data_IF_812262829831
#
_entry.id   IF_812262829831
#
_cell.length_a   1.000
_cell.length_b   1.000
_cell.length_c   1.000
_cell.angle_alpha   90.00
_cell.angle_beta   90.00
_cell.angle_gamma   90.00
#
_symmetry.space_group_name_H-M   'P 1'
#
loop_
_entity.id
_entity.type
_entity.pdbx_description
1 polymer ?
#
# COMPACT_ATOMS: atom_id res chain seq x y z
N UNK A 1 6.22 19.82 10.47
CA UNK A 1 5.61 19.37 9.08
C UNK A 1 5.03 20.30 8.24
N UNK A 2 5.37 20.11 7.17
CA UNK A 2 4.77 20.63 5.77
C UNK A 2 3.56 19.66 5.57
N UNK A 3 2.03 20.37 4.74
CA UNK A 3 1.27 19.81 5.11
C UNK A 3 0.66 20.53 3.43
N UNK A 4 -0.67 20.13 2.73
CA UNK A 4 -0.12 20.55 1.08
C UNK A 4 -1.63 19.83 1.41
N UNK A 5 -2.63 20.59 0.75
CA UNK A 5 -3.83 19.79 0.54
C UNK A 5 -4.44 20.12 -0.42
N UNK A 6 -5.30 19.11 -1.10
CA UNK A 6 -5.90 19.54 -2.21
C UNK A 6 -7.60 18.89 -2.18
N UNK A 7 -8.57 19.48 -2.96
CA UNK A 7 -9.71 19.17 -2.88
C UNK A 7 -10.57 18.81 -4.27
N UNK A 8 -10.88 17.86 -4.62
CA UNK A 8 -11.57 17.97 -5.66
C UNK A 8 -13.63 17.73 -6.07
N UNK A 9 -14.06 17.45 -6.88
CA UNK A 9 -15.11 17.12 -6.57
C UNK A 9 -15.06 15.86 -7.80
N UNK A 10 -15.75 14.46 -7.37
CA UNK A 10 -16.27 13.25 -8.11
C UNK A 10 -17.26 13.30 -8.10
N UNK A 11 -17.99 12.29 -9.12
CA UNK A 11 -19.53 11.93 -9.01
C UNK A 11 -19.61 10.74 -8.38
N UNK A 12 -20.36 10.32 -7.38
CA UNK A 12 -20.76 9.09 -6.63
C UNK A 12 -22.47 8.81 -7.70
N UNK A 13 -21.96 7.63 -8.79
CA UNK A 13 -23.41 7.30 -9.76
C UNK A 13 -23.97 6.07 -8.65
N UNK A 14 -25.25 6.78 -8.42
CA UNK A 14 -25.71 5.57 -7.51
C UNK A 14 -26.80 4.45 -8.42
N UNK A 15 -27.55 3.25 -8.30
CA UNK A 15 -28.55 3.15 -9.14
C UNK A 15 -29.75 3.47 -8.32
N UNK A 16 -30.76 3.74 -9.23
CA UNK A 16 -31.83 3.91 -7.87
C UNK A 16 -32.94 3.06 -8.77
N UNK A 17 -32.92 1.69 -8.08
CA UNK A 17 -33.96 0.99 -8.88
C UNK A 17 -35.31 0.54 -8.46
N UNK A 18 -35.76 1.72 -7.65
CA UNK A 18 -37.46 2.01 -7.74
C UNK A 18 -37.63 2.60 -8.87
N UNK A 19 -37.12 3.42 -8.89
CA UNK A 19 -37.10 4.66 -10.82
C UNK A 19 -36.48 4.76 -11.44
N UNK A 20 -35.88 3.11 -11.84
CA UNK A 20 -34.92 2.66 -12.76
C UNK A 20 -33.89 3.90 -12.96
N UNK A 21 -33.38 4.53 -12.44
CA UNK A 21 -32.61 5.62 -12.95
C UNK A 21 -31.44 5.48 -12.70
N UNK A 22 -30.50 6.60 -12.90
CA UNK A 22 -28.75 6.88 -12.11
C UNK A 22 -29.51 7.86 -11.81
N UNK A 23 -28.30 7.86 -10.46
CA UNK A 23 -28.77 9.32 -9.31
C UNK A 23 -27.08 9.84 -9.50
N UNK A 24 -26.51 10.77 -9.94
CA UNK A 24 -25.27 11.27 -9.98
C UNK A 24 -25.49 12.02 -8.15
N UNK A 25 -24.57 11.67 -7.31
CA UNK A 25 -24.14 12.49 -6.15
C UNK A 25 -23.14 13.05 -5.98
N UNK A 26 -23.07 14.36 -5.82
CA UNK A 26 -21.58 15.17 -6.33
C UNK A 26 -21.11 15.22 -4.78
N UNK A 27 -19.66 14.26 -5.12
CA UNK A 27 -18.98 13.92 -3.50
C UNK A 27 -17.31 14.83 -3.62
N UNK A 28 -17.19 15.25 -2.77
CA UNK A 28 -15.44 16.39 -2.70
C UNK A 28 -15.03 15.17 -1.81
N UNK A 29 -13.73 15.11 -2.38
CA UNK A 29 -12.63 13.87 -1.91
C UNK A 29 -10.93 15.11 -1.97
N UNK A 30 -10.42 14.48 -0.94
CA UNK A 30 -9.38 15.21 -0.76
C UNK A 30 -8.32 14.48 -0.75
N UNK A 31 -7.16 14.98 -0.94
CA UNK A 31 -5.29 14.48 -1.10
C UNK A 31 -4.85 14.99 -0.28
N UNK A 32 -4.53 14.62 1.12
CA UNK A 32 -3.00 15.12 1.76
C UNK A 32 -2.00 14.89 1.51
N UNK A 33 -0.61 15.73 1.16
CA UNK A 33 0.20 15.22 1.33
C UNK A 33 1.24 15.76 2.41
N UNK A 34 2.31 15.08 2.84
CA UNK A 34 2.64 15.37 4.53
C UNK A 34 4.33 15.12 4.16
N UNK A 35 4.88 16.13 4.43
CA UNK A 35 6.54 15.90 4.73
C UNK A 35 6.58 16.22 6.47
N UNK A 36 7.12 15.22 6.93
CA UNK A 36 7.61 15.03 8.53
C UNK A 36 9.52 15.54 7.99
N UNK A 37 9.68 16.30 8.56
CA UNK A 37 10.91 17.60 8.48
C UNK A 37 11.99 16.69 9.11
N UNK A 38 11.15 15.95 10.07
CA UNK A 38 12.00 15.51 11.32
C UNK A 38 12.90 13.82 10.88
N UNK A 39 11.74 13.38 10.26
CA UNK A 39 12.31 12.09 10.16
C UNK A 39 12.60 12.24 8.01
N UNK A 40 12.56 12.94 7.23
CA UNK A 40 12.45 13.15 6.21
C UNK A 40 11.51 12.41 4.93
N UNK A 41 10.18 11.49 5.57
CA UNK A 41 9.39 10.99 4.96
C UNK A 41 8.43 11.59 4.67
N UNK A 42 7.98 11.55 3.23
CA UNK A 42 6.76 11.73 2.90
C UNK A 42 5.48 10.80 2.81
N UNK A 43 4.04 11.32 3.04
CA UNK A 43 2.96 10.73 2.98
C UNK A 43 1.93 11.51 1.83
N UNK A 44 1.16 10.62 1.32
CA UNK A 44 0.22 11.12 0.67
C UNK A 44 -0.78 10.16 1.36
N UNK A 45 -1.88 10.68 1.52
CA UNK A 45 -3.27 10.44 2.04
C UNK A 45 -4.42 11.08 1.08
N UNK A 46 -4.63 9.88 0.68
CA UNK A 46 -6.12 9.88 -0.17
C UNK A 46 -7.17 9.55 -0.32
N UNK A 47 -8.41 10.24 -0.21
CA UNK A 47 -9.85 9.30 -0.23
C UNK A 47 -10.04 8.64 -1.66
N UNK A 48 -10.74 7.33 -1.21
CA UNK A 48 -11.07 6.62 -2.36
C UNK A 48 -11.06 7.39 -3.75
N UNK A 49 -11.09 7.05 -4.90
CA UNK A 49 -11.82 7.76 -5.56
C UNK A 49 -13.41 7.29 -6.18
N UNK A 50 -14.50 7.96 -6.49
CA UNK A 50 -15.40 7.43 -7.27
C UNK A 50 -15.70 6.99 -8.58
N UNK A 51 -17.04 6.49 -8.79
CA UNK A 51 -16.83 6.08 -10.17
C UNK A 51 -16.41 6.68 -11.44
N UNK A 52 -17.20 8.27 -11.63
CA UNK A 52 -16.19 9.11 -11.95
C UNK A 52 -15.59 10.48 -11.56
N UNK A 53 -14.42 10.59 -11.79
CA UNK A 53 -13.48 11.34 -11.68
C UNK A 53 -12.98 12.17 -12.68
N UNK A 54 -11.93 13.33 -12.90
CA UNK A 54 -11.16 14.01 -13.78
C UNK A 54 -10.22 13.08 -14.46
N UNK A 55 -9.49 12.16 -13.46
CA UNK A 55 -8.41 11.73 -13.87
C UNK A 55 -8.64 10.51 -14.84
N UNK A 56 -8.77 10.73 -16.27
CA UNK A 56 -9.17 9.62 -17.03
C UNK A 56 -7.92 8.93 -18.32
N UNK A 57 -8.50 7.74 -18.20
CA UNK A 57 -7.02 6.83 -19.10
C UNK A 57 -7.47 7.60 -20.56
N UNK A 58 -6.11 8.70 -21.49
CA UNK A 58 -6.34 8.62 -22.52
C UNK A 58 -6.73 8.17 -23.77
N UNK A 59 -6.34 6.88 -23.53
CA UNK A 59 -7.18 6.30 -24.78
C UNK A 59 -8.21 5.27 -24.32
N UNK A 60 -8.84 4.78 -22.77
CA UNK A 60 -10.28 4.65 -23.21
C UNK A 60 -10.92 5.92 -22.27
N UNK A 61 -10.52 6.81 -21.92
CA UNK A 61 -11.44 7.68 -21.38
C UNK A 61 -12.25 7.49 -20.26
N UNK A 62 -11.40 6.08 -19.52
CA UNK A 62 -12.03 5.65 -18.19
C UNK A 62 -11.91 6.51 -17.15
N UNK A 63 -12.38 6.90 -16.16
CA UNK A 63 -11.79 7.11 -15.34
C UNK A 63 -11.03 5.85 -13.78
N UNK A 64 -9.57 5.49 -13.40
CA UNK A 64 -8.62 4.52 -12.86
C UNK A 64 -8.40 5.33 -11.69
N UNK A 65 -8.35 4.34 -10.92
CA UNK A 65 -8.17 4.75 -9.60
C UNK A 65 -6.48 5.00 -9.45
N UNK A 66 -5.80 4.05 -10.03
CA UNK A 66 -4.48 4.26 -10.61
C UNK A 66 -3.81 5.81 -10.76
N UNK A 67 -4.97 6.26 -11.43
CA UNK A 67 -4.23 7.57 -12.38
C UNK A 67 -4.71 8.64 -11.59
N UNK A 68 -5.85 8.39 -10.39
CA UNK A 68 -6.05 9.37 -9.25
C UNK A 68 -5.13 9.62 -8.46
N UNK A 69 -4.60 8.55 -7.83
CA UNK A 69 -3.44 8.29 -7.42
C UNK A 69 -1.90 8.77 -7.48
N UNK A 70 -1.80 8.67 -9.06
CA UNK A 70 -0.28 8.67 -9.80
C UNK A 70 -0.86 10.38 -9.95
N UNK A 71 -1.33 11.27 -10.53
CA UNK A 71 -1.65 12.28 -10.62
C UNK A 71 -1.14 13.07 -9.19
N UNK A 72 -1.92 12.66 -7.73
CA UNK A 72 -1.07 13.25 -6.64
C UNK A 72 0.12 13.03 -6.49
N UNK A 73 0.87 12.08 -6.35
CA UNK A 73 2.25 11.92 -6.70
C UNK A 73 2.58 12.65 -7.07
N UNK A 74 2.39 12.58 -8.52
CA UNK A 74 3.12 13.23 -9.39
C UNK A 74 3.10 14.86 -9.15
N UNK A 75 1.68 15.42 -8.53
CA UNK A 75 1.58 17.59 -8.16
C UNK A 75 2.07 17.25 -6.47
N UNK A 76 2.59 16.19 -5.74
CA UNK A 76 3.37 16.61 -4.68
C UNK A 76 4.97 16.38 -5.06
N UNK A 77 5.29 15.76 -5.90
CA UNK A 77 6.78 15.93 -6.55
C UNK A 77 7.31 17.43 -7.55
N UNK A 78 6.10 17.68 -7.90
CA UNK A 78 5.98 18.76 -8.56
C UNK A 78 6.09 20.07 -7.73
N UNK A 79 5.43 20.58 -6.65
CA UNK A 79 5.68 21.36 -5.52
C UNK A 79 7.02 21.14 -4.99
N UNK A 80 7.36 20.07 -4.69
CA UNK A 80 8.63 19.65 -3.79
C UNK A 80 9.61 19.41 -5.10
N UNK A 81 9.89 20.00 -6.13
CA UNK A 81 10.98 20.02 -7.20
C UNK A 81 12.21 20.22 -6.84
N UNK A 82 12.64 20.95 -5.60
CA UNK A 82 13.44 21.25 -5.13
C UNK A 82 14.06 20.39 -4.02
N UNK A 83 13.42 19.29 -3.89
CA UNK A 83 13.79 18.42 -2.56
C UNK A 83 14.15 17.34 -3.67
N UNK A 84 15.36 16.79 -3.26
CA UNK A 84 15.69 15.59 -3.62
C UNK A 84 14.82 14.43 -3.10
N UNK A 85 14.36 13.33 -3.80
CA UNK A 85 13.75 12.20 -3.13
C UNK A 85 14.75 11.10 -3.68
N UNK A 86 15.04 10.37 -2.87
CA UNK A 86 15.83 8.89 -2.73
C UNK A 86 15.30 7.72 -2.59
N UNK A 87 14.91 6.53 -3.28
CA UNK A 87 14.21 5.72 -2.93
C UNK A 87 14.50 4.82 -1.91
N UNK A 88 14.11 4.29 -1.07
CA UNK A 88 14.62 3.81 0.32
C UNK A 88 14.40 2.06 -0.18
N UNK A 89 15.38 1.58 -0.03
CA UNK A 89 15.41 -0.15 0.23
C UNK A 89 14.66 -0.93 0.66
N UNK A 90 13.36 -0.74 0.58
CA UNK A 90 12.35 -1.85 1.22
C UNK A 90 12.55 -3.34 1.02
N UNK A 91 13.76 -3.72 0.23
CA UNK A 91 13.84 -5.29 0.39
C UNK A 91 14.54 -5.71 1.81
N UNK A 92 14.99 -5.42 2.39
CA UNK A 92 15.62 -5.55 3.96
C UNK A 92 14.51 -5.45 5.15
N UNK A 93 13.63 -4.54 4.47
CA UNK A 93 12.09 -4.22 5.67
C UNK A 93 11.13 -5.47 5.32
N UNK A 94 10.99 -5.91 3.91
CA UNK A 94 10.33 -7.05 3.60
C UNK A 94 11.17 -8.44 3.94
N UNK A 95 11.91 -8.48 4.25
CA UNK A 95 12.88 -9.74 4.80
C UNK A 95 12.50 -9.69 6.31
N UNK A 96 12.80 -8.75 7.08
CA UNK A 96 12.54 -8.36 8.28
C UNK A 96 10.89 -9.22 8.38
N UNK A 97 10.15 -8.41 8.48
CA UNK A 97 8.70 -8.96 8.15
C UNK A 97 8.45 -10.06 8.05
N UNK A 98 9.04 -10.90 6.67
CA UNK A 98 9.23 -12.55 6.66
C UNK A 98 9.72 -13.46 7.36
N UNK A 99 11.00 -12.61 8.32
CA UNK A 99 11.55 -13.36 8.88
C UNK A 99 11.11 -13.16 10.35
N UNK A 100 10.34 -12.19 10.78
CA UNK A 100 10.09 -12.22 11.89
C UNK A 100 9.56 -12.85 13.33
N UNK A 101 10.06 -13.41 14.20
CA UNK A 101 9.84 -14.02 15.11
C UNK A 101 9.35 -13.66 16.49
N UNK A 102 8.05 -13.80 17.35
CA UNK A 102 6.95 -14.23 16.49
C UNK A 102 6.12 -13.56 15.30
N UNK A 103 5.68 -14.14 14.53
CA UNK A 103 5.17 -13.47 13.00
C UNK A 103 4.08 -12.49 13.30
N UNK A 104 4.96 -11.37 12.91
CA UNK A 104 3.76 -10.03 13.07
C UNK A 104 2.86 -9.70 12.38
N UNK A 105 3.03 -10.36 10.86
CA UNK A 105 2.73 -10.18 9.57
C UNK A 105 1.76 -11.57 8.77
N UNK A 106 1.04 -11.29 8.03
CA UNK A 106 0.45 -12.39 7.73
C UNK A 106 0.34 -12.39 6.10
N UNK A 107 0.78 -13.41 5.41
CA UNK A 107 1.15 -13.80 3.76
C UNK A 107 0.12 -14.30 2.99
N UNK A 108 -0.94 -14.02 2.74
CA UNK A 108 -1.60 -15.00 1.86
C UNK A 108 -0.98 -15.12 0.22
N UNK A 109 -0.33 -14.12 -0.16
CA UNK A 109 0.15 -14.07 -1.29
C UNK A 109 1.80 -13.75 -0.85
N UNK A 110 2.96 -14.03 -1.84
CA UNK A 110 4.16 -14.03 -1.46
C UNK A 110 4.47 -13.80 -2.92
N UNK A 111 5.39 -13.13 -3.90
CA UNK A 111 6.43 -12.52 -5.12
C UNK A 111 7.91 -12.87 -4.60
N UNK A 112 8.11 -13.66 -4.86
CA UNK A 112 9.92 -13.43 -4.80
C UNK A 112 10.51 -13.87 -5.95
N UNK A 113 11.61 -13.04 -6.26
CA UNK A 113 12.52 -13.35 -6.99
C UNK A 113 13.40 -14.41 -5.94
N UNK A 114 14.03 -15.63 -7.27
CA UNK A 114 14.85 -16.34 -6.80
C UNK A 114 16.58 -16.08 -7.55
N UNK A 115 17.13 -16.98 -7.21
CA UNK A 115 18.90 -16.67 -7.82
C UNK A 115 19.15 -16.61 -9.38
N UNK A 116 18.20 -16.67 -10.08
CA UNK A 116 17.98 -16.72 -11.61
C UNK A 116 17.29 -15.58 -12.20
N UNK A 117 16.75 -14.73 -11.22
CA UNK A 117 15.87 -13.58 -11.55
C UNK A 117 14.36 -14.17 -12.13
N UNK A 118 14.23 -15.38 -11.99
CA UNK A 118 12.90 -16.29 -12.00
C UNK A 118 11.94 -15.36 -10.90
N UNK A 119 10.78 -15.46 -11.39
CA UNK A 119 9.72 -14.67 -10.51
C UNK A 119 8.79 -16.28 -9.86
N UNK A 120 8.60 -16.53 -8.41
CA UNK A 120 8.06 -17.39 -8.44
C UNK A 120 6.72 -17.02 -6.68
N UNK A 121 5.38 -17.48 -7.22
CA UNK A 121 3.97 -16.34 -6.36
C UNK A 121 3.52 -17.77 -5.71
N UNK A 122 3.58 -17.77 -4.23
CA UNK A 122 3.03 -18.36 -3.71
C UNK A 122 1.54 -17.64 -3.34
N UNK A 123 0.65 -18.70 -3.13
CA UNK A 123 -0.81 -18.28 -2.77
C UNK A 123 -1.23 -19.10 -1.75
N UNK A 124 -2.05 -18.73 -0.53
CA UNK A 124 -2.92 -19.97 -0.04
C UNK A 124 -3.90 -18.87 0.60
N UNK A 125 -4.69 -19.37 1.13
CA UNK A 125 -6.20 -18.73 2.00
C UNK A 125 -5.51 -17.72 3.40
N UNK A 126 -5.07 -18.50 4.20
CA UNK A 126 -3.74 -18.35 5.46
C UNK A 126 -2.26 -17.78 5.05
N UNK A 127 -1.51 -18.16 5.64
CA UNK A 127 -0.30 -18.02 5.35
C UNK A 127 0.33 -19.00 4.99
N UNK A 128 1.40 -18.40 3.58
CA UNK A 128 1.71 -18.66 2.63
C UNK A 128 3.19 -19.66 2.95
N UNK A 129 3.74 -19.18 4.21
CA UNK A 129 4.85 -20.02 5.12
C UNK A 129 4.52 -21.08 5.55
N UNK A 130 3.07 -21.50 6.01
CA UNK A 130 2.68 -22.73 6.60
C UNK A 130 1.95 -23.89 5.30
N UNK A 131 2.59 -23.08 3.88
CA UNK A 131 2.13 -24.16 2.72
C UNK A 131 3.22 -24.93 2.83
N UNK A 132 3.19 -26.57 2.36
CA UNK A 132 3.75 -27.72 2.49
C UNK A 132 4.82 -27.42 1.21
N UNK A 133 4.73 -26.87 0.14
CA UNK A 133 4.92 -26.47 -1.26
C UNK A 133 5.74 -25.46 -1.17
N UNK A 134 5.09 -24.27 -0.20
CA UNK A 134 6.47 -22.93 -0.04
C UNK A 134 7.57 -23.81 1.16
N UNK A 135 7.52 -23.72 2.06
CA UNK A 135 8.17 -24.79 2.85
C UNK A 135 9.64 -25.81 2.36
N UNK A 136 8.65 -26.68 1.19
CA UNK A 136 10.00 -27.81 0.16
C UNK A 136 10.76 -26.68 -0.44
N UNK A 137 10.40 -25.58 -1.16
CA UNK A 137 10.44 -24.38 -1.92
C UNK A 137 12.06 -23.84 -0.73
N UNK A 138 11.54 -23.34 0.06
CA UNK A 138 12.04 -22.31 1.25
C UNK A 138 13.47 -23.79 1.69
N UNK A 139 13.12 -24.74 2.32
CA UNK A 139 14.48 -25.69 2.38
C UNK A 139 15.16 -25.96 1.39
N UNK A 140 15.06 -25.85 0.28
CA UNK A 140 15.84 -25.81 -0.88
C UNK A 140 16.90 -24.44 -1.27
N UNK A 141 16.20 -22.71 -1.02
CA UNK A 141 16.76 -22.06 -2.11
C UNK A 141 16.29 -20.56 -0.85
N UNK A 142 15.55 -21.02 -0.02
CA UNK A 142 15.23 -19.88 0.69
C UNK A 142 16.63 -18.07 0.58
N UNK A 143 17.32 -18.69 1.22
CA UNK A 143 18.67 -18.16 1.02
C UNK A 143 19.31 -16.93 -0.07
N UNK A 144 18.54 -17.73 -1.02
CA UNK A 144 18.88 -16.91 -2.42
C UNK A 144 17.27 -16.07 -2.69
N UNK A 145 16.23 -16.14 -2.10
CA UNK A 145 14.74 -15.09 -2.63
C UNK A 145 15.05 -13.78 -2.25
N UNK A 146 14.71 -12.76 -2.88
CA UNK A 146 14.07 -11.54 -2.57
C UNK A 146 13.34 -10.76 -2.71
N UNK A 147 12.58 -10.67 -1.38
CA UNK A 147 11.34 -10.41 -0.87
C UNK A 147 11.38 -8.17 -1.49
N UNK A 148 11.14 -8.27 -2.66
CA UNK A 148 10.67 -7.26 -3.34
C UNK A 148 9.32 -6.24 -3.04
N UNK A 149 8.35 -7.07 -3.21
CA UNK A 149 7.06 -6.87 -3.06
C UNK A 149 6.40 -7.76 -1.90
N UNK A 150 5.71 -7.14 -0.76
CA UNK A 150 4.95 -8.20 -0.22
C UNK A 150 3.39 -7.02 0.17
N UNK A 151 2.54 -8.25 0.45
CA UNK A 151 0.95 -7.40 0.80
C UNK A 151 -0.03 -8.85 1.80
N UNK A 152 0.15 -7.86 2.44
CA UNK A 152 -0.71 -8.75 3.48
C UNK A 152 -1.07 -8.23 4.40
N UNK A 153 -1.01 -8.76 5.98
CA UNK A 153 -1.77 -7.95 7.10
C UNK A 153 -1.19 -8.27 8.03
N UNK A 154 -1.29 -7.15 9.06
CA UNK A 154 -0.56 -6.66 10.04
C UNK A 154 -1.27 -7.99 11.64
N UNK A 155 -0.83 -8.30 12.40
CA UNK A 155 -1.39 -9.48 13.50
C UNK A 155 -1.94 -8.26 14.70
N UNK A 156 -2.98 -8.76 15.15
CA UNK A 156 -3.06 -7.51 16.10
C UNK A 156 -2.88 -8.14 17.34
N UNK A 157 -2.61 -9.75 17.52
CA UNK A 157 -1.95 -10.24 18.84
C UNK A 157 -0.87 -10.09 18.93
N UNK A 158 -0.18 -9.69 18.14
CA UNK A 158 1.42 -9.71 17.93
C UNK A 158 1.67 -8.19 17.98
N UNK A 159 0.52 -7.49 18.39
CA UNK A 159 0.85 -5.75 18.15
C UNK A 159 1.20 -5.33 19.74
N UNK A 160 0.58 -5.99 20.83
CA UNK A 160 0.80 -5.36 22.31
C UNK A 160 -0.65 -4.40 22.55
N UNK A 161 -1.71 -4.70 21.46
CA UNK A 161 -3.04 -3.63 21.71
C UNK A 161 -3.06 -2.30 20.78
N UNK A 162 -1.56 -2.24 20.07
CA UNK A 162 -1.15 -1.25 19.13
C UNK A 162 -2.66 -0.91 18.41
N UNK A 163 -2.75 -2.28 18.16
CA UNK A 163 -4.24 -2.08 16.67
C UNK A 163 -5.20 -3.21 17.24
N UNK A 164 -6.32 -3.03 17.15
CA UNK A 164 -7.46 -3.87 17.38
C UNK A 164 -7.88 -4.98 16.12
N UNK A 165 -7.59 -4.87 15.28
CA UNK A 165 -7.45 -5.41 13.98
C UNK A 165 -6.88 -5.63 12.85
N UNK A 166 -6.94 -6.84 11.98
CA UNK A 166 -5.96 -6.81 10.84
C UNK A 166 -5.99 -5.57 9.93
N UNK A 167 -4.90 -5.33 9.84
CA UNK A 167 -4.60 -4.23 8.95
C UNK A 167 -3.51 -4.53 7.55
N UNK A 168 -4.32 -3.89 6.62
CA UNK A 168 -3.71 -4.68 5.23
C UNK A 168 -3.18 -3.80 4.90
N UNK A 169 -1.67 -4.08 4.33
CA UNK A 169 -0.31 -3.28 3.96
C UNK A 169 0.00 -4.18 2.64
N UNK A 170 0.51 -3.03 1.94
CA UNK A 170 1.46 -3.38 0.59
C UNK A 170 2.32 -2.58 0.21
N UNK A 171 3.65 -3.53 0.15
CA UNK A 171 5.10 -2.91 -0.01
C UNK A 171 5.43 -3.34 -1.09
N UNK A 172 5.90 -2.32 -1.88
CA UNK A 172 6.40 -2.06 -3.44
C UNK A 172 7.68 -1.92 -3.18
N UNK A 173 8.48 -2.15 -3.70
CA UNK A 173 10.42 -1.63 -3.68
C UNK A 173 10.77 -1.19 -4.88
N UNK A 174 10.39 -1.30 -5.57
CA UNK A 174 10.70 -1.08 -6.88
C UNK A 174 9.93 1.06 -7.15
N UNK A 175 8.96 1.54 -6.76
CA UNK A 175 8.42 2.56 -6.29
C UNK A 175 8.66 3.11 -4.95
N UNK A 176 9.44 2.49 -4.25
CA UNK A 176 9.79 2.23 -2.87
C UNK A 176 8.67 2.67 -1.85
N UNK A 177 7.35 1.85 -2.16
CA UNK A 177 6.43 2.44 -1.38
C UNK A 177 5.17 1.42 -0.47
N UNK A 178 5.21 2.10 0.32
CA UNK A 178 4.28 1.58 1.57
C UNK A 178 2.70 1.91 1.08
N UNK A 179 2.05 0.85 1.38
CA UNK A 179 -0.04 1.05 0.82
C UNK A 179 -0.58 0.99 2.41
N UNK A 180 -1.31 1.36 2.21
CA UNK A 180 -2.12 0.99 3.39
C UNK A 180 -3.61 1.06 3.04
N UNK A 181 -4.87 0.49 3.07
CA UNK A 181 -6.15 1.01 2.81
C UNK A 181 -6.58 2.50 3.65
N UNK A 182 -7.54 3.04 3.04
CA UNK A 182 -7.72 4.41 3.80
C UNK A 182 -8.60 4.15 5.09
N UNK A 183 -9.13 3.07 4.82
CA UNK A 183 -10.12 2.87 6.70
C UNK A 183 -9.09 2.61 7.64
N UNK A 184 -7.58 2.14 7.52
CA UNK A 184 -6.50 2.44 8.26
C UNK A 184 -6.73 3.64 8.92
N UNK A 185 -6.46 3.65 10.34
CA UNK A 185 -6.49 4.73 11.52
C UNK A 185 -5.24 5.03 11.75
N UNK A 186 -4.52 6.62 12.16
CA UNK A 186 -3.70 7.02 11.66
C UNK A 186 -2.85 6.16 13.40
N UNK A 187 -3.34 5.85 14.03
CA UNK A 187 -2.01 5.21 15.33
C UNK A 187 -2.25 3.46 14.41
N UNK A 188 -2.72 2.91 13.93
CA UNK A 188 -2.52 1.60 12.82
C UNK A 188 -1.08 1.86 12.13
N UNK A 189 -1.67 2.78 11.22
CA UNK A 189 -0.74 3.40 10.39
C UNK A 189 0.98 3.46 10.73
N UNK A 190 0.69 4.49 12.30
CA UNK A 190 2.17 4.89 12.61
C UNK A 190 2.74 3.57 13.60
N UNK A 191 1.85 2.80 14.34
CA UNK A 191 2.19 1.56 14.29
C UNK A 191 3.02 0.46 13.13
N UNK A 192 2.03 0.37 12.41
CA UNK A 192 2.66 -0.24 10.95
C UNK A 192 4.14 0.17 10.71
N UNK A 193 4.10 1.36 10.07
CA UNK A 193 5.88 2.66 10.37
C UNK A 193 6.69 2.22 10.80
N UNK A 194 6.38 2.45 12.11
CA UNK A 194 7.07 1.97 13.34
C UNK A 194 8.08 0.72 13.24
N UNK A 195 7.47 -0.24 12.95
CA UNK A 195 7.60 -1.50 13.16
C UNK A 195 8.94 -1.47 12.06
N UNK A 196 9.19 -0.97 10.99
CA UNK A 196 9.39 -1.16 9.96
C UNK A 196 10.92 0.12 9.81
N UNK A 197 10.44 0.98 10.78
CA UNK A 197 11.50 1.85 10.88
C UNK A 197 12.75 1.91 11.99
N UNK A 198 12.18 0.54 13.18
CA UNK A 198 12.71 0.39 13.97
C UNK A 198 14.02 -1.00 14.41
N UNK A 199 13.85 -1.78 12.97
CA UNK A 199 14.31 -2.70 12.37
C UNK A 199 15.54 -2.88 10.90
#
# INVERSE_FOLDING_TARGET
EIRIKYSETHINRIVDYENQRFIDKKVTKYAIALVDLNSGFTQIRVDPPETIHLHKDHTTGESKSRLYEEYYINEFRRIMENCQFELYDLSRAAEWIVNSEPRVFRLPREHVRTGFNSRQIYSCKDDVRDDPAHQAAANEDASNWVYENLSGYWIPEQSQGQISREIYMQMKGKPSMIRFLADCLENEVNYAIKRIRDN
#
